data_IF_344277078508
#
_entry.id   IF_344277078508
#
_cell.length_a   1.000
_cell.length_b   1.000
_cell.length_c   1.000
_cell.angle_alpha   90.00
_cell.angle_beta   90.00
_cell.angle_gamma   90.00
#
_symmetry.space_group_name_H-M   'P 1'
#
loop_
_entity.id
_entity.type
_entity.pdbx_description
1 polymer ?
#
# COMPACT_ATOMS: atom_id res chain seq x y z
N UNK A 1 9.24 -46.31 16.63
CA UNK A 1 9.84 -45.11 17.30
C UNK A 1 8.90 -44.21 16.44
N UNK A 2 7.78 -43.45 17.56
CA UNK A 2 7.39 -42.67 17.10
C UNK A 2 7.80 -41.25 16.63
N UNK A 3 7.99 -40.64 15.25
CA UNK A 3 8.80 -39.28 15.19
C UNK A 3 7.73 -38.73 16.06
N UNK A 4 8.24 -38.42 17.60
CA UNK A 4 7.34 -37.14 18.17
C UNK A 4 7.32 -35.78 17.14
N UNK A 5 6.49 -35.03 17.40
CA UNK A 5 6.32 -33.76 16.43
C UNK A 5 7.20 -32.73 16.59
N UNK A 6 8.80 -32.89 16.24
CA UNK A 6 9.09 -32.23 16.74
C UNK A 6 9.55 -30.34 16.78
N UNK A 7 8.89 -30.60 15.46
CA UNK A 7 8.20 -28.97 15.23
C UNK A 7 7.09 -28.33 15.80
N UNK A 8 5.84 -29.31 16.05
CA UNK A 8 5.05 -28.95 17.31
C UNK A 8 5.57 -28.57 18.75
N UNK A 9 6.70 -29.63 19.44
CA UNK A 9 7.38 -29.29 20.54
C UNK A 9 8.23 -28.13 20.72
N UNK A 10 8.92 -27.63 19.18
CA UNK A 10 9.10 -26.71 18.97
C UNK A 10 8.30 -24.93 19.39
N UNK A 11 7.40 -25.45 18.91
CA UNK A 11 6.52 -24.05 18.35
C UNK A 11 5.55 -24.14 20.18
N UNK A 12 5.35 -25.17 20.49
CA UNK A 12 4.68 -24.99 21.86
C UNK A 12 5.82 -24.32 23.16
N UNK A 13 7.17 -24.92 22.94
CA UNK A 13 8.05 -24.11 23.65
C UNK A 13 8.28 -23.20 23.42
N UNK A 14 8.25 -22.87 22.43
CA UNK A 14 7.45 -20.90 21.77
C UNK A 14 7.02 -20.23 22.53
N UNK A 15 5.79 -20.90 22.43
CA UNK A 15 4.28 -20.23 23.12
C UNK A 15 4.75 -20.02 24.65
N UNK A 16 4.96 -21.16 25.06
CA UNK A 16 5.40 -21.03 26.58
C UNK A 16 6.51 -20.11 27.42
N UNK A 17 7.31 -19.76 26.25
CA UNK A 17 8.63 -19.16 26.45
C UNK A 17 8.04 -17.47 27.10
N UNK A 18 8.65 -16.57 28.22
CA UNK A 18 8.26 -15.69 28.04
C UNK A 18 8.65 -14.35 27.29
N UNK A 19 8.70 -13.68 26.82
CA UNK A 19 8.94 -12.38 25.84
C UNK A 19 10.70 -12.37 25.68
N UNK A 20 11.68 -12.16 26.53
CA UNK A 20 12.69 -12.76 26.74
C UNK A 20 13.38 -13.64 25.58
N UNK A 21 12.60 -14.95 26.27
CA UNK A 21 12.90 -16.21 25.70
C UNK A 21 12.37 -16.30 24.13
N UNK A 22 11.28 -15.58 23.96
CA UNK A 22 10.87 -15.85 22.68
C UNK A 22 11.71 -15.18 21.71
N UNK A 23 11.88 -13.95 22.33
CA UNK A 23 13.29 -13.38 21.29
C UNK A 23 14.19 -13.60 20.97
N UNK A 24 15.12 -14.63 21.81
CA UNK A 24 16.28 -15.35 21.66
C UNK A 24 16.02 -16.52 20.84
N UNK A 25 14.58 -16.73 20.50
CA UNK A 25 13.95 -18.17 19.78
C UNK A 25 13.56 -17.85 18.45
N UNK A 26 13.22 -17.17 18.44
CA UNK A 26 12.57 -16.50 16.69
C UNK A 26 13.11 -17.16 15.65
N UNK A 27 14.61 -16.16 15.66
CA UNK A 27 15.10 -16.72 14.45
C UNK A 27 15.69 -18.69 14.34
N UNK A 28 16.22 -18.90 15.31
CA UNK A 28 16.34 -20.46 15.48
C UNK A 28 15.18 -21.30 15.13
N UNK A 29 13.92 -20.94 15.62
CA UNK A 29 12.65 -21.34 15.42
C UNK A 29 12.49 -21.39 13.76
N UNK A 30 12.25 -19.79 13.20
CA UNK A 30 12.45 -20.08 11.25
C UNK A 30 13.10 -20.30 10.77
N UNK A 31 14.72 -20.40 11.01
CA UNK A 31 15.98 -21.39 10.31
C UNK A 31 15.35 -23.27 10.91
N UNK A 32 14.88 -23.34 11.68
CA UNK A 32 14.05 -25.00 12.00
C UNK A 32 13.36 -25.06 10.82
N UNK A 33 11.98 -24.25 10.81
CA UNK A 33 11.07 -24.60 10.33
C UNK A 33 11.39 -24.69 8.76
N UNK A 34 12.20 -23.71 8.21
CA UNK A 34 12.79 -24.01 6.45
C UNK A 34 13.65 -24.93 6.34
N UNK A 35 14.30 -25.48 7.03
CA UNK A 35 15.41 -26.75 7.13
C UNK A 35 14.71 -27.94 7.27
N UNK A 36 13.76 -27.91 8.40
CA UNK A 36 13.04 -29.38 8.33
C UNK A 36 11.80 -29.85 7.27
N UNK A 37 11.79 -29.33 6.11
CA UNK A 37 10.54 -29.65 5.44
C UNK A 37 9.11 -29.24 5.58
N UNK A 38 8.88 -29.12 7.20
CA UNK A 38 7.35 -29.20 7.51
C UNK A 38 6.95 -27.66 7.63
N UNK A 39 7.26 -26.84 6.61
CA UNK A 39 6.97 -25.83 6.72
C UNK A 39 5.31 -25.36 6.86
N UNK A 40 4.63 -25.92 6.18
CA UNK A 40 2.99 -25.92 5.32
C UNK A 40 2.12 -26.63 7.29
N UNK A 41 3.03 -27.48 7.95
CA UNK A 41 2.91 -27.79 9.12
C UNK A 41 2.99 -26.50 10.50
N UNK A 42 3.89 -26.29 10.20
CA UNK A 42 4.29 -24.96 11.05
C UNK A 42 3.21 -24.01 10.69
N UNK A 43 3.26 -23.31 9.55
CA UNK A 43 2.19 -22.12 9.26
C UNK A 43 0.29 -22.87 9.80
N UNK A 44 -0.13 -24.20 9.40
CA UNK A 44 -1.16 -24.43 9.76
C UNK A 44 -1.39 -24.60 11.51
N UNK A 45 -0.40 -24.61 12.12
CA UNK A 45 -0.18 -24.65 13.74
C UNK A 45 -0.19 -23.30 14.31
N UNK A 46 0.64 -22.53 13.73
CA UNK A 46 0.83 -20.97 14.09
C UNK A 46 -0.31 -20.23 13.82
N UNK A 47 -1.07 -19.89 12.35
CA UNK A 47 -2.30 -19.53 12.14
C UNK A 47 -3.53 -20.49 12.90
N UNK A 48 -3.57 -21.40 13.72
CA UNK A 48 -4.61 -21.87 14.25
C UNK A 48 -4.21 -21.48 15.57
N UNK A 49 -3.06 -21.34 15.97
CA UNK A 49 -2.77 -20.92 17.46
C UNK A 49 -3.02 -19.11 17.43
N UNK A 50 -2.67 -18.88 16.52
CA UNK A 50 -2.88 -17.03 16.49
C UNK A 50 -4.55 -16.86 16.81
N UNK A 51 -5.16 -18.05 15.69
CA UNK A 51 -7.07 -17.57 15.68
C UNK A 51 -7.83 -17.93 17.28
N UNK A 52 -6.57 -18.90 17.86
CA UNK A 52 -7.25 -18.92 19.26
C UNK A 52 -7.36 -17.87 20.00
N UNK A 53 -5.97 -16.95 20.08
CA UNK A 53 -5.70 -16.05 20.60
C UNK A 53 -6.57 -14.90 19.97
N UNK A 54 -7.54 -14.71 19.23
CA UNK A 54 -8.61 -13.82 18.88
C UNK A 54 -9.66 -14.28 19.01
N UNK A 55 -10.74 -13.13 19.40
CA UNK A 55 -11.98 -13.25 19.67
C UNK A 55 -12.42 -12.62 18.73
N UNK A 56 -13.56 -12.73 19.17
CA UNK A 56 -15.20 -12.04 18.39
C UNK A 56 -15.67 -11.14 17.09
N UNK A 57 -15.83 -12.24 16.37
CA UNK A 57 -15.64 -11.91 14.62
C UNK A 57 -16.86 -10.70 14.43
N UNK A 58 -16.90 -9.60 14.55
CA UNK A 58 -17.81 -8.64 14.10
C UNK A 58 -18.32 -8.75 12.46
N UNK A 59 -18.97 -8.14 11.66
CA UNK A 59 -19.30 -8.42 10.84
C UNK A 59 -18.25 -8.09 9.50
N UNK A 60 -17.81 -9.11 8.63
CA UNK A 60 -17.02 -9.48 7.54
C UNK A 60 -15.84 -10.40 8.14
N UNK A 61 -15.81 -10.54 9.51
CA UNK A 61 -15.01 -11.21 10.10
C UNK A 61 -13.61 -10.85 10.89
N UNK A 62 -13.54 -9.55 10.69
CA UNK A 62 -12.66 -8.77 11.88
C UNK A 62 -12.28 -9.10 13.00
N UNK A 63 -11.23 -8.99 14.11
CA UNK A 63 -11.28 -9.46 15.21
C UNK A 63 -11.41 -8.32 16.29
N UNK A 64 -12.52 -8.75 17.36
CA UNK A 64 -12.73 -7.08 18.14
C UNK A 64 -11.55 -7.04 19.64
N UNK A 65 -11.05 -8.56 19.84
CA UNK A 65 -10.25 -8.96 20.78
C UNK A 65 -8.89 -9.65 20.51
N UNK A 66 -8.17 -9.31 20.98
CA UNK A 66 -6.75 -10.02 21.21
C UNK A 66 -5.93 -10.24 22.24
N UNK A 67 -6.00 -11.62 22.65
CA UNK A 67 -5.55 -12.30 24.06
C UNK A 67 -3.95 -11.76 23.48
N UNK A 68 -3.15 -11.41 24.69
CA UNK A 68 -1.73 -11.62 24.28
C UNK A 68 -0.83 -11.36 23.04
N UNK A 69 -1.50 -9.70 22.58
CA UNK A 69 -1.31 -9.17 20.94
C UNK A 69 0.84 -9.09 20.67
N UNK A 70 1.28 -9.42 21.76
CA UNK A 70 2.73 -9.23 21.58
C UNK A 70 3.81 -10.77 20.72
N UNK A 71 2.29 -11.67 21.90
CA UNK A 71 2.91 -12.98 21.01
C UNK A 71 2.25 -12.89 19.92
N UNK A 72 1.45 -12.78 19.38
CA UNK A 72 0.71 -13.12 18.54
C UNK A 72 1.92 -12.13 16.97
N UNK A 73 2.34 -10.85 17.05
CA UNK A 73 3.40 -10.12 16.62
C UNK A 73 4.56 -11.22 16.47
N UNK A 74 4.61 -11.68 17.85
CA UNK A 74 6.76 -12.75 17.50
C UNK A 74 6.13 -14.37 16.89
N UNK A 75 5.03 -14.38 16.86
CA UNK A 75 4.17 -15.44 15.46
C UNK A 75 4.10 -14.88 14.51
N UNK A 76 3.68 -14.17 14.33
CA UNK A 76 4.13 -13.66 12.90
C UNK A 76 5.31 -13.05 12.40
N UNK A 77 6.52 -12.46 12.92
CA UNK A 77 7.99 -12.23 12.35
C UNK A 77 8.46 -13.45 12.52
N UNK A 78 8.16 -14.95 12.93
CA UNK A 78 8.62 -16.60 13.12
C UNK A 78 7.86 -16.53 11.37
N UNK A 79 6.72 -16.77 11.59
CA UNK A 79 6.20 -16.61 10.14
C UNK A 79 6.43 -16.35 9.11
N UNK A 80 6.74 -15.18 9.36
CA UNK A 80 7.42 -14.26 7.99
C UNK A 80 9.18 -14.54 8.01
N UNK A 81 9.91 -14.73 8.63
CA UNK A 81 11.15 -15.31 8.66
C UNK A 81 11.26 -17.20 8.23
N UNK A 82 10.33 -17.76 8.20
CA UNK A 82 10.02 -18.98 7.49
C UNK A 82 9.46 -19.07 6.34
N UNK A 83 8.97 -17.91 5.90
CA UNK A 83 8.28 -17.85 4.42
C UNK A 83 9.49 -18.55 3.22
N UNK A 84 8.94 -19.79 2.51
CA UNK A 84 9.48 -20.51 1.40
C UNK A 84 8.59 -20.20 0.13
N UNK A 85 9.19 -20.07 -0.98
CA UNK A 85 8.49 -20.19 -2.13
C UNK A 85 8.34 -21.59 -2.96
N UNK A 86 9.07 -22.69 -1.99
CA UNK A 86 8.93 -24.13 -2.32
C UNK A 86 7.31 -24.59 -1.43
N UNK A 87 7.08 -24.01 -0.32
CA UNK A 87 6.01 -24.24 0.30
C UNK A 87 4.67 -23.72 -0.05
N UNK A 88 3.79 -24.46 0.09
CA UNK A 88 2.49 -24.30 0.86
C UNK A 88 1.93 -23.04 1.51
N UNK A 89 1.70 -21.72 1.08
CA UNK A 89 1.62 -20.84 1.86
C UNK A 89 -0.05 -20.02 2.09
N UNK A 90 -0.68 -20.68 1.40
CA UNK A 90 -2.78 -20.49 1.30
C UNK A 90 -3.00 -21.05 2.78
N UNK A 91 -2.75 -21.42 3.59
CA UNK A 91 -3.12 -21.60 5.21
C UNK A 91 -2.84 -19.87 5.95
N UNK A 92 -1.72 -19.15 5.16
CA UNK A 92 -1.52 -18.11 6.17
C UNK A 92 -2.58 -16.63 5.70
N UNK A 93 -2.80 -16.85 4.45
CA UNK A 93 -3.56 -15.45 3.58
C UNK A 93 -5.01 -15.22 4.29
N UNK A 94 -5.67 -16.25 4.76
CA UNK A 94 -7.24 -15.74 5.20
C UNK A 94 -7.18 -15.38 6.93
N UNK A 95 -6.58 -15.90 7.58
CA UNK A 95 -5.81 -16.23 9.23
C UNK A 95 -5.10 -14.51 8.81
N UNK A 96 -4.56 -14.40 8.19
CA UNK A 96 -3.57 -12.96 8.21
C UNK A 96 -4.28 -11.65 7.89
N UNK A 97 -5.00 -11.62 7.06
CA UNK A 97 -6.21 -10.88 6.52
C UNK A 97 -6.98 -10.20 7.65
N UNK A 98 -7.29 -10.51 8.06
CA UNK A 98 -8.05 -10.60 9.54
C UNK A 98 -7.53 -9.90 10.64
N UNK A 99 -6.39 -9.85 10.76
CA UNK A 99 -5.59 -8.79 11.46
C UNK A 99 -5.10 -7.37 11.07
N UNK A 100 -5.08 -7.53 9.75
CA UNK A 100 -4.72 -6.01 9.27
C UNK A 100 -6.23 -5.24 10.15
N UNK A 101 -7.32 -5.01 10.51
CA UNK A 101 -8.00 -4.62 11.47
C UNK A 101 -8.05 -4.90 12.44
N UNK A 102 -8.17 -4.51 13.55
CA UNK A 102 -8.65 -4.73 15.05
C UNK A 102 -10.11 -3.68 15.23
N UNK A 103 -10.77 -4.47 15.34
CA UNK A 103 -12.61 -3.30 15.20
C UNK A 103 -12.50 -2.70 16.67
N UNK A 104 -11.48 -1.72 16.81
CA UNK A 104 -11.45 -0.64 17.80
C UNK A 104 -11.39 0.27 17.34
N UNK A 105 -11.52 1.82 17.76
CA UNK A 105 -11.12 2.85 17.74
C UNK A 105 -9.52 3.19 17.90
N UNK A 106 -8.94 3.55 16.84
CA UNK A 106 -7.73 3.95 16.96
C UNK A 106 -7.12 4.41 18.15
N UNK A 107 -7.56 5.62 18.94
CA UNK A 107 -7.30 5.85 20.50
C UNK A 107 -7.15 4.74 21.68
N UNK A 108 -7.96 4.05 21.75
CA UNK A 108 -8.35 2.86 22.58
C UNK A 108 -7.56 1.66 22.36
N UNK A 109 -6.48 1.60 20.80
CA UNK A 109 -5.79 0.45 20.55
C UNK A 109 -4.51 0.32 21.37
N UNK A 110 -4.26 -0.63 21.64
CA UNK A 110 -2.51 -0.74 22.30
C UNK A 110 -1.47 -0.31 21.06
N UNK A 111 0.11 -0.24 21.48
CA UNK A 111 1.02 -0.40 20.96
C UNK A 111 0.97 -1.81 20.05
N UNK A 112 1.26 -2.76 21.24
CA UNK A 112 0.65 -4.43 20.65
C UNK A 112 0.18 -4.75 19.59
N UNK A 113 -1.43 -4.22 19.81
CA UNK A 113 -2.34 -4.04 18.66
C UNK A 113 -2.07 -3.85 17.61
N UNK A 114 -0.93 -2.39 17.75
CA UNK A 114 -0.52 -2.05 16.02
C UNK A 114 0.60 -2.36 15.68
N UNK A 115 1.59 -2.97 16.34
CA UNK A 115 2.77 -3.92 16.32
C UNK A 115 2.20 -5.20 15.37
N UNK A 116 0.52 -6.02 15.93
CA UNK A 116 0.54 -6.99 15.00
C UNK A 116 0.11 -6.32 13.75
N UNK A 117 -1.14 -5.26 13.60
CA UNK A 117 -1.57 -4.37 12.36
C UNK A 117 -0.51 -4.67 11.49
N UNK A 118 0.63 -3.88 11.68
CA UNK A 118 1.85 -3.59 11.01
C UNK A 118 2.62 -4.91 10.72
N UNK A 119 2.84 -6.08 11.20
CA UNK A 119 3.30 -7.18 10.86
C UNK A 119 2.40 -7.95 10.04
N UNK A 120 1.00 -8.06 10.07
CA UNK A 120 0.12 -8.35 9.30
C UNK A 120 0.36 -7.87 7.90
N UNK A 121 -0.08 -6.74 7.63
CA UNK A 121 0.83 -5.85 6.60
C UNK A 121 1.79 -6.58 5.82
N UNK A 122 2.92 -6.20 6.65
CA UNK A 122 4.21 -7.12 6.24
C UNK A 122 3.61 -8.61 5.31
N UNK A 123 3.68 -9.24 6.50
CA UNK A 123 3.18 -10.59 5.91
C UNK A 123 2.75 -10.84 5.29
N UNK A 124 1.09 -10.00 4.77
CA UNK A 124 0.26 -10.04 3.60
C UNK A 124 1.24 -9.36 2.16
N UNK A 125 1.82 -8.19 2.60
CA UNK A 125 2.50 -7.84 1.45
C UNK A 125 3.21 -8.30 0.62
N UNK A 126 4.05 -9.59 1.58
CA UNK A 126 4.98 -10.73 1.26
C UNK A 126 4.74 -11.97 0.47
N UNK A 127 3.29 -12.11 1.01
CA UNK A 127 2.60 -13.47 0.93
C UNK A 127 2.54 -12.98 -0.99
N UNK A 128 1.99 -11.82 -1.45
CA UNK A 128 1.10 -11.01 -2.16
C UNK A 128 2.53 -11.12 -3.50
N UNK A 129 4.03 -10.69 -2.66
CA UNK A 129 5.09 -10.83 -3.81
C UNK A 129 5.16 -11.91 -4.52
N UNK A 130 5.02 -13.30 -3.26
CA UNK A 130 5.25 -14.40 -3.82
C UNK A 130 3.98 -15.09 -4.80
N UNK A 131 3.60 -14.28 -5.25
CA UNK A 131 2.29 -14.44 -6.24
C UNK A 131 1.33 -15.48 -5.42
N UNK A 132 0.76 -15.44 -4.00
CA UNK A 132 0.26 -16.48 -3.59
C UNK A 132 -1.17 -16.16 -3.65
N UNK A 133 -2.42 -17.35 -4.06
CA UNK A 133 -3.30 -16.91 -4.69
C UNK A 133 -4.31 -16.09 -3.62
N UNK A 134 -4.87 -15.45 -3.54
CA UNK A 134 -6.26 -14.40 -2.81
C UNK A 134 -7.67 -15.19 -3.19
N UNK A 135 -8.30 -15.74 -2.31
CA UNK A 135 -9.66 -16.03 -1.78
C UNK A 135 -10.39 -14.33 -2.20
N UNK A 136 -11.68 -14.21 -2.77
CA UNK A 136 -12.47 -13.03 -2.76
C UNK A 136 -12.82 -12.59 -1.50
N UNK A 137 -12.98 -13.24 -0.80
CA UNK A 137 -12.67 -13.07 1.08
C UNK A 137 -12.05 -11.88 1.48
N UNK A 138 -10.70 -12.42 0.92
CA UNK A 138 -9.66 -11.80 0.59
C UNK A 138 -9.51 -10.05 0.46
N UNK A 139 -9.92 -10.49 -1.01
CA UNK A 139 -9.75 -8.96 -1.30
C UNK A 139 -10.46 -8.11 -0.82
N UNK A 140 -11.85 -8.51 -0.79
CA UNK A 140 -12.91 -8.09 -0.03
C UNK A 140 -12.65 -7.07 1.33
N UNK A 141 -11.91 -7.85 2.32
CA UNK A 141 -11.15 -7.56 3.58
C UNK A 141 -9.67 -6.46 3.61
N UNK A 142 -9.12 -7.10 2.19
CA UNK A 142 -7.82 -5.83 2.42
C UNK A 142 -8.16 -4.66 1.41
N UNK A 143 -9.62 -4.26 0.83
CA UNK A 143 -9.93 -3.01 0.01
C UNK A 143 -10.93 -2.44 1.10
N UNK A 144 -11.42 -3.09 2.11
CA UNK A 144 -12.44 -2.43 2.98
C UNK A 144 -11.53 -1.26 4.21
N UNK A 145 -12.73 0.16 4.00
CA UNK A 145 -12.17 1.45 4.41
C UNK A 145 -12.22 1.46 5.82
N UNK A 146 -10.92 0.73 5.99
CA UNK A 146 -10.77 0.64 7.90
C UNK A 146 -9.45 2.22 7.79
N UNK A 147 -10.00 3.14 8.95
CA UNK A 147 -8.98 3.73 9.44
C UNK A 147 -8.41 3.43 10.39
N UNK A 148 -6.89 3.95 9.99
CA UNK A 148 -5.53 3.71 10.49
C UNK A 148 -4.98 4.70 10.24
N UNK A 149 -4.04 5.17 11.82
CA UNK A 149 -3.13 6.01 12.12
C UNK A 149 -2.07 6.08 11.87
N UNK A 150 -1.39 4.31 11.46
CA UNK A 150 -0.32 4.20 11.83
C UNK A 150 0.88 4.33 10.29
N UNK A 151 1.86 5.24 10.23
CA UNK A 151 2.70 4.99 9.23
C UNK A 151 3.15 4.36 8.57
N UNK A 152 4.33 3.30 9.39
CA UNK A 152 4.43 2.15 8.68
C UNK A 152 3.65 1.27 8.62
N UNK A 153 2.39 0.68 9.10
CA UNK A 153 1.09 0.29 8.98
C UNK A 153 0.92 0.81 6.72
N UNK A 154 0.57 2.30 6.83
CA UNK A 154 0.01 2.45 5.41
C UNK A 154 0.83 2.17 4.55
N UNK A 155 2.18 2.27 4.88
CA UNK A 155 3.33 2.23 3.84
C UNK A 155 2.64 0.84 2.85
N UNK A 156 2.88 -0.26 4.11
CA UNK A 156 2.50 -1.84 3.65
C UNK A 156 1.30 -1.63 2.98
N UNK A 157 0.16 -1.31 3.29
CA UNK A 157 -1.24 -1.32 2.91
C UNK A 157 -1.20 -0.59 1.57
N UNK A 158 -0.53 0.48 0.92
CA UNK A 158 0.18 1.20 0.07
C UNK A 158 0.52 0.00 -1.40
N UNK A 159 1.83 -0.50 -0.43
CA UNK A 159 2.49 -1.66 -1.45
C UNK A 159 1.41 -2.56 -1.49
N UNK A 160 0.62 -3.12 -0.77
CA UNK A 160 -0.48 -4.26 -1.28
C UNK A 160 -1.66 -3.97 -2.14
N UNK A 161 -1.78 -2.49 -2.23
CA UNK A 161 -3.05 -2.03 -3.52
C UNK A 161 -2.17 -1.97 -4.36
N UNK A 162 -0.76 -1.28 -4.72
CA UNK A 162 0.04 -1.99 -5.57
C UNK A 162 0.08 -3.41 -6.30
N UNK A 163 0.20 -3.89 -5.61
CA UNK A 163 0.34 -5.21 -6.30
C UNK A 163 -1.06 -5.68 -6.70
N UNK A 164 -1.99 -5.37 -6.01
CA UNK A 164 -3.64 -5.66 -6.46
C UNK A 164 -3.91 -5.59 -7.73
N UNK A 165 -3.57 -3.95 -8.04
CA UNK A 165 -3.57 -3.68 -9.27
C UNK A 165 -2.79 -3.59 -10.19
N UNK A 166 -1.62 -4.28 -9.91
CA UNK A 166 -0.60 -4.93 -10.69
C UNK A 166 -1.44 -5.95 -11.24
N UNK A 167 -2.12 -7.32 -10.56
CA UNK A 167 -2.62 -8.28 -10.80
C UNK A 167 -4.10 -7.91 -11.80
N UNK A 168 -4.78 -6.39 -11.69
CA UNK A 168 -5.63 -6.08 -11.91
C UNK A 168 -7.17 -6.49 -11.36
N UNK A 169 -6.72 -6.48 -9.80
CA UNK A 169 -7.61 -6.13 -8.92
C UNK A 169 -8.21 -4.63 -9.06
N UNK A 170 -9.57 -4.79 -9.00
CA UNK A 170 -9.59 -3.08 -9.23
C UNK A 170 -9.61 -2.50 -7.61
N UNK A 171 -9.18 -1.24 -7.16
CA UNK A 171 -8.84 -0.84 -6.29
C UNK A 171 -9.20 0.76 -6.55
N UNK A 172 -9.74 0.91 -7.24
CA UNK A 172 -10.42 2.46 -7.48
C UNK A 172 -10.91 3.53 -6.19
N UNK A 173 -12.02 2.93 -6.04
CA UNK A 173 -12.43 3.46 -4.44
C UNK A 173 -11.02 3.95 -3.49
N UNK A 174 -9.57 3.60 -3.76
CA UNK A 174 -8.71 3.68 -2.72
C UNK A 174 -8.05 4.74 -3.17
N UNK A 175 -8.23 5.17 -4.63
CA UNK A 175 -7.43 6.17 -5.16
C UNK A 175 -7.25 7.44 -4.88
N UNK A 176 -8.73 8.31 -3.85
CA UNK A 176 -8.73 9.43 -3.08
C UNK A 176 -7.70 9.40 -2.09
N UNK A 177 -7.56 7.95 -1.38
CA UNK A 177 -6.50 7.97 -0.38
C UNK A 177 -5.23 7.65 -0.14
N UNK A 178 -5.06 7.69 -1.71
CA UNK A 178 -3.57 7.41 -2.51
C UNK A 178 -3.46 8.75 -2.81
N UNK A 179 -4.21 9.65 -3.31
CA UNK A 179 -4.07 10.96 -3.71
C UNK A 179 -3.32 11.75 -1.99
N UNK A 180 -4.32 11.24 -1.44
CA UNK A 180 -4.11 12.22 -0.03
C UNK A 180 -2.53 12.02 0.15
N UNK A 181 -2.46 10.62 0.16
CA UNK A 181 -1.17 10.13 1.02
C UNK A 181 0.24 10.82 0.40
N UNK A 182 -0.28 11.05 -1.24
CA UNK A 182 0.73 11.72 -2.18
C UNK A 182 0.84 13.55 -1.31
N UNK A 183 -0.36 13.82 -1.65
CA UNK A 183 -0.20 15.12 -1.31
C UNK A 183 0.28 15.27 0.20
N UNK A 184 0.23 14.76 1.45
CA UNK A 184 0.28 14.82 2.86
C UNK A 184 2.19 14.92 2.49
N UNK A 185 2.47 13.82 1.91
CA UNK A 185 3.63 13.47 2.02
C UNK A 185 4.79 13.52 3.87
N UNK A 186 3.34 11.95 4.63
CA UNK A 186 4.24 12.31 5.66
C UNK A 186 5.41 11.13 5.95
N UNK A 187 6.01 10.27 4.82
CA UNK A 187 7.20 9.84 4.41
C UNK A 187 7.56 9.59 3.10
N UNK A 188 8.46 9.32 3.11
CA UNK A 188 8.81 9.06 1.35
C UNK A 188 8.33 7.87 0.83
N UNK A 189 8.49 6.96 1.45
CA UNK A 189 8.02 5.20 1.92
C UNK A 189 6.31 5.50 1.44
N UNK A 190 5.87 6.24 1.97
CA UNK A 190 4.24 5.72 1.70
C UNK A 190 3.99 6.56 0.69
N UNK A 191 4.56 7.66 0.15
CA UNK A 191 4.53 8.73 -0.85
C UNK A 191 4.81 7.85 -2.32
N UNK A 192 6.09 7.08 -2.03
CA UNK A 192 6.01 6.06 -3.51
C UNK A 192 5.76 5.15 -3.66
N UNK A 193 4.98 4.23 -2.48
CA UNK A 193 4.17 3.11 -2.41
C UNK A 193 3.02 3.66 -3.25
N UNK A 194 2.59 5.08 -2.44
CA UNK A 194 1.15 5.66 -3.33
C UNK A 194 1.09 6.05 -4.64
N UNK A 195 2.49 6.66 -4.83
CA UNK A 195 2.44 7.00 -6.68
C UNK A 195 2.40 6.01 -7.48
N UNK A 196 2.95 4.85 -6.98
CA UNK A 196 3.36 3.28 -7.75
C UNK A 196 2.02 2.84 -7.97
N UNK A 197 0.99 2.78 -6.84
CA UNK A 197 -0.51 2.46 -6.94
C UNK A 197 -1.06 3.07 -7.97
N UNK A 198 -1.40 4.19 -7.69
CA UNK A 198 -1.47 5.35 -8.46
C UNK A 198 -1.40 5.00 -10.42
N UNK A 199 -0.15 5.13 -10.70
CA UNK A 199 0.75 4.22 -11.87
C UNK A 199 0.12 3.14 -12.06
N UNK A 200 0.01 2.34 -11.15
CA UNK A 200 -1.03 0.91 -11.68
C UNK A 200 -2.21 1.08 -11.59
N UNK A 201 -2.79 1.60 -11.29
CA UNK A 201 -4.49 2.06 -11.45
C UNK A 201 -4.43 3.15 -12.75
N UNK A 202 -3.48 3.70 -13.02
CA UNK A 202 -3.63 4.27 -14.83
C UNK A 202 -3.68 3.13 -15.40
N UNK A 203 -2.18 2.50 -15.39
CA UNK A 203 -2.45 1.23 -16.56
C UNK A 203 -3.13 0.29 -16.64
N UNK A 204 -4.34 -0.13 -15.32
CA UNK A 204 -5.57 -1.01 -15.81
C UNK A 204 -6.48 -0.01 -16.28
N UNK A 205 -6.38 1.39 -16.34
CA UNK A 205 -7.70 2.10 -16.18
C UNK A 205 -8.26 2.14 -15.18
N UNK A 206 -8.21 2.15 -14.22
CA UNK A 206 -8.92 1.94 -12.84
C UNK A 206 -10.01 3.14 -12.57
N UNK A 207 -9.13 4.34 -13.61
CA UNK A 207 -9.75 5.87 -13.18
C UNK A 207 -11.22 6.00 -13.47
N UNK A 208 -11.08 5.52 -15.18
CA UNK A 208 -12.92 5.19 -15.60
C UNK A 208 -13.44 4.29 -14.82
N UNK A 209 -13.21 3.75 -14.40
CA UNK A 209 -14.36 2.94 -13.29
C UNK A 209 -15.17 3.86 -12.65
N UNK A 210 -16.85 3.75 -13.03
CA UNK A 210 -18.01 4.23 -12.07
C UNK A 210 -18.12 4.49 -10.79
N UNK A 211 -17.97 5.26 -10.14
CA UNK A 211 -18.61 5.69 -8.73
C UNK A 211 -19.67 5.47 -8.80
N UNK A 212 -20.00 3.75 -7.84
CA UNK A 212 -21.25 3.80 -7.39
C UNK A 212 -22.05 4.70 -6.67
N UNK A 213 -23.50 4.40 -7.18
CA UNK A 213 -24.69 5.79 -6.92
C UNK A 213 -24.21 7.66 -7.29
N UNK A 214 -23.14 7.31 -8.34
CA UNK A 214 -22.52 8.54 -9.02
C UNK A 214 -22.74 8.37 -10.66
N UNK A 215 -23.11 9.29 -11.20
CA UNK A 215 -23.02 9.98 -12.32
C UNK A 215 -21.17 9.99 -12.95
N UNK A 216 -20.47 9.82 -12.17
CA UNK A 216 -18.57 10.48 -12.36
C UNK A 216 -18.31 9.07 -12.43
N UNK A 217 -17.17 9.28 -12.56
CA UNK A 217 -15.61 8.01 -12.70
C UNK A 217 -15.12 8.16 -11.93
N UNK A 218 -14.28 7.57 -11.12
CA UNK A 218 -12.79 8.03 -10.48
C UNK A 218 -11.60 9.27 -11.15
N UNK A 219 -12.23 9.40 -12.30
CA UNK A 219 -11.21 10.28 -13.65
C UNK A 219 -11.58 11.39 -12.64
N UNK A 220 -12.60 11.79 -12.46
CA UNK A 220 -12.28 13.19 -10.91
C UNK A 220 -11.02 13.42 -10.26
N UNK A 221 -10.31 12.18 -9.94
CA UNK A 221 -9.40 12.52 -8.96
C UNK A 221 -8.22 12.72 -9.89
N UNK A 222 -8.34 12.42 -11.51
CA UNK A 222 -6.84 12.78 -12.44
C UNK A 222 -6.06 14.09 -12.47
N UNK A 223 -6.85 15.53 -12.24
CA UNK A 223 -6.50 16.61 -11.71
C UNK A 223 -5.31 16.40 -10.36
N UNK A 224 -6.39 16.11 -9.41
CA UNK A 224 -5.86 15.99 -8.36
C UNK A 224 -4.13 15.39 -8.05
N UNK A 225 -3.94 14.09 -8.54
CA UNK A 225 -3.14 12.61 -8.80
C UNK A 225 -1.78 14.03 -9.40
N UNK A 226 -2.32 14.49 -10.94
CA UNK A 226 -1.39 14.88 -11.68
C UNK A 226 -0.24 16.54 -10.72
N UNK A 227 -1.47 17.05 -10.43
CA UNK A 227 -1.05 18.32 -9.71
C UNK A 227 -0.34 17.80 -8.44
N UNK A 228 -0.21 16.66 -7.33
CA UNK A 228 0.38 16.04 -6.49
C UNK A 228 1.75 15.31 -7.06
N UNK A 229 1.63 15.27 -8.52
CA UNK A 229 2.95 14.35 -8.88
C UNK A 229 3.49 14.87 -9.46
N UNK A 230 3.06 15.87 -9.93
CA UNK A 230 4.00 17.49 -10.31
C UNK A 230 4.79 18.37 -9.20
N UNK A 231 4.04 18.28 -8.15
CA UNK A 231 4.31 19.27 -7.05
C UNK A 231 5.51 18.21 -6.13
N UNK A 232 5.79 17.07 -6.51
CA UNK A 232 6.99 16.07 -6.24
C UNK A 232 7.92 16.01 -7.50
N UNK A 233 8.09 16.94 -8.18
CA UNK A 233 8.66 16.83 -9.16
C UNK A 233 9.92 18.18 -8.57
N UNK A 234 9.45 18.68 -7.34
CA UNK A 234 11.02 20.01 -6.66
C UNK A 234 11.81 19.34 -6.37
N UNK A 235 12.84 20.03 -6.22
CA UNK A 235 14.48 19.92 -5.50
C UNK A 235 13.98 19.44 -4.20
N UNK A 236 13.66 20.16 -3.27
CA UNK A 236 12.69 19.96 -2.31
C UNK A 236 12.73 18.10 -1.61
N UNK A 237 11.93 17.49 -2.51
CA UNK A 237 12.09 16.03 -2.66
C UNK A 237 13.20 15.15 -2.57
N UNK A 238 13.36 14.26 -2.57
CA UNK A 238 14.37 13.03 -2.89
C UNK A 238 14.50 12.65 -4.70
N UNK A 239 15.74 12.37 -4.82
CA UNK A 239 15.12 12.03 -6.22
C UNK A 239 14.99 10.26 -6.71
N UNK A 240 14.37 9.48 -5.62
CA UNK A 240 13.45 8.20 -6.04
C UNK A 240 12.23 8.92 -5.67
N UNK A 241 11.53 9.85 -4.68
CA UNK A 241 10.00 10.04 -5.07
C UNK A 241 10.17 10.84 -6.22
N UNK A 242 11.32 12.10 -6.98
CA UNK A 242 11.04 12.82 -7.94
C UNK A 242 10.90 11.81 -9.34
N UNK A 243 11.76 10.28 -9.38
CA UNK A 243 11.52 9.26 -10.44
C UNK A 243 10.23 8.63 -10.87
N UNK A 244 10.07 8.31 -8.99
CA UNK A 244 8.59 7.45 -9.34
C UNK A 244 7.40 8.72 -9.34
N UNK A 245 7.48 9.72 -9.54
CA UNK A 245 6.53 11.05 -9.35
C UNK A 245 6.55 11.39 -11.41
N UNK A 246 7.63 11.07 -11.81
CA UNK A 246 7.94 11.55 -13.48
C UNK A 246 7.46 10.64 -13.77
N UNK A 247 7.66 9.54 -13.86
CA UNK A 247 7.03 7.96 -14.30
C UNK A 247 5.62 8.02 -14.55
N UNK A 248 4.85 8.28 -13.02
CA UNK A 248 3.17 8.19 -13.27
C UNK A 248 2.41 9.08 -13.98
N UNK A 249 3.70 10.50 -13.92
CA UNK A 249 3.16 11.18 -14.98
C UNK A 249 3.01 11.45 -15.94
N UNK A 250 4.35 10.44 -16.76
CA UNK A 250 4.33 10.28 -18.16
C UNK A 250 3.51 8.81 -18.82
N UNK A 251 3.26 8.05 -18.01
CA UNK A 251 1.91 7.11 -18.19
C UNK A 251 1.07 8.20 -18.21
N UNK A 252 0.49 8.60 -17.25
CA UNK A 252 -1.15 9.44 -17.19
C UNK A 252 -1.19 10.44 -18.33
N UNK A 253 -0.07 11.24 -18.67
CA UNK A 253 0.00 12.20 -19.99
C UNK A 253 -0.12 10.92 -21.48
N UNK A 254 0.35 10.14 -21.39
CA UNK A 254 0.01 8.92 -22.43
C UNK A 254 -1.51 8.61 -21.97
N UNK A 255 -2.41 8.17 -21.54
CA UNK A 255 -3.38 7.52 -21.16
C UNK A 255 -4.20 8.00 -21.45
N UNK A 256 -4.18 9.94 -20.83
CA UNK A 256 -5.12 10.63 -20.22
C UNK A 256 -4.90 11.66 -20.78
N UNK A 257 -4.50 12.26 -22.80
CA UNK A 257 -4.22 13.29 -22.80
C UNK A 257 -4.23 14.79 -22.29
N UNK A 258 -6.21 14.79 -21.97
CA UNK A 258 -6.19 16.13 -21.35
C UNK A 258 -5.48 16.50 -20.16
N UNK A 259 -4.79 15.79 -19.95
CA UNK A 259 -3.79 16.08 -18.29
C UNK A 259 -2.40 17.00 -18.99
N UNK A 260 -1.96 16.84 -20.17
CA UNK A 260 -0.81 17.20 -20.63
C UNK A 260 -1.05 18.63 -20.35
N UNK A 261 -2.03 19.47 -20.80
CA UNK A 261 -1.72 20.96 -20.48
C UNK A 261 -1.85 21.74 -18.77
N UNK A 262 -2.37 20.43 -18.15
CA UNK A 262 -2.24 20.70 -16.26
C UNK A 262 -1.23 20.42 -16.04
N UNK A 263 -0.57 19.32 -16.36
CA UNK A 263 0.87 19.41 -16.06
C UNK A 263 1.68 20.80 -16.23
N UNK A 264 1.81 20.57 -17.69
CA UNK A 264 3.05 22.01 -18.48
C UNK A 264 2.84 23.06 -17.85
N UNK A 265 1.39 23.59 -17.18
CA UNK A 265 0.97 24.92 -16.96
C UNK A 265 1.66 25.01 -14.91
N UNK A 266 1.17 23.64 -14.63
CA UNK A 266 1.66 23.47 -13.37
C UNK A 266 3.17 23.59 -13.01
N UNK A 267 4.13 23.19 -13.81
CA UNK A 267 5.40 22.70 -14.17
C UNK A 267 6.02 24.16 -14.15
N UNK A 268 5.02 25.20 -15.13
CA UNK A 268 5.56 26.17 -14.82
C UNK A 268 5.34 27.27 -14.05
N UNK A 269 4.43 27.17 -13.12
CA UNK A 269 4.23 27.76 -12.17
C UNK A 269 4.88 27.71 -10.89
N UNK A 270 5.12 26.25 -10.82
CA UNK A 270 6.02 26.16 -9.79
C UNK A 270 7.11 25.82 -10.16
N UNK A 271 8.23 26.01 -11.06
CA UNK A 271 9.51 26.77 -11.33
C UNK A 271 9.91 25.33 -11.86
N UNK A 272 9.52 24.25 -12.14
CA UNK A 272 10.16 23.12 -12.72
C UNK A 272 10.84 23.25 -14.18
N UNK A 273 12.15 23.41 -14.94
CA UNK A 273 12.53 23.59 -15.38
C UNK A 273 12.98 22.09 -16.41
N UNK A 274 12.82 22.31 -17.93
CA UNK A 274 13.14 21.45 -18.90
C UNK A 274 14.48 21.30 -18.22
N UNK A 275 15.28 19.96 -18.71
CA UNK A 275 16.66 19.44 -18.61
C UNK A 275 17.09 20.01 -20.16
N UNK A 276 17.46 20.82 -20.06
CA UNK A 276 18.60 20.88 -21.57
C UNK A 276 19.40 20.15 -21.45
N UNK A 277 20.53 19.44 -20.63
CA UNK A 277 21.33 18.31 -20.73
C UNK A 277 21.47 16.96 -19.56
N UNK A 278 20.62 16.20 -19.71
CA UNK A 278 19.94 15.24 -18.89
C UNK A 278 21.28 14.33 -18.39
N UNK A 279 21.51 14.68 -17.21
CA UNK A 279 22.36 13.45 -16.62
C UNK A 279 21.89 12.05 -16.05
N UNK A 280 20.92 12.37 -15.50
CA UNK A 280 20.59 11.17 -14.57
C UNK A 280 18.97 10.56 -15.54
N UNK A 281 18.64 10.05 -14.80
CA UNK A 281 17.50 8.94 -15.22
C UNK A 281 16.21 9.55 -15.20
N UNK A 282 15.93 10.52 -14.06
CA UNK A 282 15.33 11.50 -13.72
C UNK A 282 14.99 12.59 -14.77
N UNK A 283 16.57 13.12 -14.90
CA UNK A 283 16.08 14.12 -16.24
C UNK A 283 16.55 13.47 -17.47
N UNK A 284 16.16 12.86 -17.82
CA UNK A 284 16.09 11.86 -19.26
C UNK A 284 14.60 12.01 -19.03
N UNK A 285 13.72 11.04 -18.08
CA UNK A 285 12.02 10.89 -17.97
C UNK A 285 11.68 12.80 -17.98
N UNK A 286 12.34 13.83 -17.19
CA UNK A 286 11.60 14.23 -17.05
C UNK A 286 11.11 15.58 -18.10
N UNK A 287 12.39 15.37 -19.41
CA UNK A 287 12.80 15.71 -20.66
C UNK A 287 11.62 15.25 -21.60
N UNK A 288 11.46 14.06 -21.76
CA UNK A 288 10.71 13.55 -22.26
C UNK A 288 9.42 13.90 -21.90
N UNK A 289 8.91 13.87 -20.59
CA UNK A 289 7.75 14.28 -19.95
C UNK A 289 7.14 16.00 -20.92
N UNK A 290 8.53 16.84 -20.79
CA UNK A 290 7.72 18.05 -21.30
C UNK A 290 7.53 17.34 -22.78
N UNK A 291 8.68 16.66 -23.36
CA UNK A 291 8.31 16.48 -24.87
C UNK A 291 6.69 16.23 -24.99
N UNK A 292 6.74 15.44 -24.30
CA UNK A 292 5.60 14.30 -24.44
C UNK A 292 3.98 15.91 -24.42
N UNK A 293 4.30 16.43 -23.74
CA UNK A 293 2.98 17.44 -22.84
C UNK A 293 3.15 18.70 -24.08
N UNK A 294 4.09 19.15 -24.93
CA UNK A 294 4.41 19.78 -25.70
C UNK A 294 2.88 19.99 -27.10
N UNK A 295 2.32 18.85 -27.50
CA UNK A 295 1.22 18.91 -28.28
C UNK A 295 0.43 18.62 -27.21
N UNK A 296 -0.22 19.23 -26.09
CA UNK A 296 -1.04 19.33 -25.28
C UNK A 296 -2.57 19.81 -26.53
N UNK A 297 -3.56 19.23 -25.99
CA UNK A 297 -4.68 19.57 -26.95
C UNK A 297 -5.74 20.79 -26.61
N UNK A 298 -4.79 21.44 -25.65
CA UNK A 298 -5.30 23.02 -25.52
C UNK A 298 -6.65 23.33 -23.77
N UNK A 299 -7.09 22.22 -23.91
CA UNK A 299 -7.88 21.69 -23.01
C UNK A 299 -7.10 20.86 -21.55
N UNK A 300 -7.96 20.95 -20.44
CA UNK A 300 -7.21 20.48 -19.49
C UNK A 300 -8.07 20.03 -18.68
N UNK A 301 -7.44 18.72 -17.76
CA UNK A 301 -8.71 18.06 -17.19
C UNK A 301 -9.01 18.84 -15.67
N UNK A 302 -8.61 20.35 -15.14
CA UNK A 302 -8.77 20.98 -14.20
C UNK A 302 -10.18 21.86 -14.13
N UNK A 303 -11.42 21.59 -13.56
CA UNK A 303 -12.97 22.48 -13.13
C UNK A 303 -12.31 23.85 -13.50
N UNK A 304 -13.20 24.22 -14.15
CA UNK A 304 -13.67 25.83 -14.53
C UNK A 304 -13.38 26.64 -13.50
N UNK A 305 -14.05 25.96 -12.23
CA UNK A 305 -14.23 26.99 -10.92
C UNK A 305 -12.29 26.79 -10.00
N UNK A 306 -11.40 26.32 -10.40
CA UNK A 306 -10.26 26.15 -10.22
C UNK A 306 -9.03 27.15 -11.30
N UNK A 307 -7.99 27.72 -10.95
CA UNK A 307 -7.14 28.43 -11.17
C UNK A 307 -5.98 27.55 -10.74
N UNK A 308 -4.52 27.37 -11.21
CA UNK A 308 -3.44 27.07 -10.78
C UNK A 308 -2.63 28.76 -10.42
N UNK A 309 -2.05 28.70 -9.32
CA UNK A 309 -1.25 29.40 -8.80
C UNK A 309 -0.05 29.17 -8.21
N UNK A 310 0.81 30.42 -8.55
CA UNK A 310 2.31 30.10 -7.50
C UNK A 310 2.31 29.07 -6.31
N UNK A 311 1.19 29.20 -5.53
CA UNK A 311 0.86 28.85 -3.79
C UNK A 311 0.23 27.15 -4.06
N UNK A 312 -0.45 26.99 -5.29
CA UNK A 312 -1.12 26.05 -6.15
C UNK A 312 -2.39 25.83 -6.36
N UNK A 313 -3.52 25.14 -6.37
CA UNK A 313 -4.26 25.23 -6.83
C UNK A 313 -5.48 25.73 -5.80
N UNK A 314 -6.21 26.87 -6.69
CA UNK A 314 -7.24 27.48 -5.53
C UNK A 314 -8.96 27.65 -6.46
N UNK A 315 -9.41 27.43 -5.93
CA UNK A 315 -10.99 28.07 -6.38
C UNK A 315 -10.95 29.61 -6.49
N UNK A 316 -11.93 29.62 -7.68
CA UNK A 316 -11.77 31.24 -8.37
C UNK A 316 -12.77 32.08 -7.74
N UNK A 317 -12.47 33.01 -6.67
CA UNK A 317 -13.23 34.03 -5.94
C UNK A 317 -14.82 33.94 -6.90
N UNK A 318 -16.15 33.58 -6.47
CA UNK A 318 -16.54 34.62 -7.19
C UNK A 318 -16.65 36.21 -7.34
N UNK A 319 -16.29 36.78 -8.68
CA UNK A 319 -16.48 38.27 -8.61
C UNK A 319 -17.90 38.14 -8.49
N UNK A 320 -17.93 38.91 -7.68
CA UNK A 320 -19.54 39.72 -6.81
C UNK A 320 -19.86 40.33 -8.62
N UNK A 321 -20.25 40.43 -9.39
CA UNK A 321 -20.91 41.01 -10.38
C UNK A 321 -21.45 42.32 -9.66
#
# INVERSE_FOLDING_TARGET
>A
MLKDDIILDKLQQFVSGESIQRQSMKSSLADYILSSGETSKAANWIVSYIESLCHDKHDKGVYTQMNNPELIADLLEVAYESLSRDADLQPYVTKIVRLLYIDKKERDKLDSERYVQYWAAVMLDELISLNVSLPQEVVELILSDYYRQDIPTNEFICSIWRRLAERGINISNHINSLVINVNNHESSTLTNNSILALWACIHRGFFDTPIPDSNQTYHVWLWHMTTSCVDKLKKTYEEPTRSVAVGCLLETARIYPETQSLILECMNKWGIAEPKRPRSDFQRDLKELFSRCENHPGINCLPENYVITKRGIMLRSKSNS
#
